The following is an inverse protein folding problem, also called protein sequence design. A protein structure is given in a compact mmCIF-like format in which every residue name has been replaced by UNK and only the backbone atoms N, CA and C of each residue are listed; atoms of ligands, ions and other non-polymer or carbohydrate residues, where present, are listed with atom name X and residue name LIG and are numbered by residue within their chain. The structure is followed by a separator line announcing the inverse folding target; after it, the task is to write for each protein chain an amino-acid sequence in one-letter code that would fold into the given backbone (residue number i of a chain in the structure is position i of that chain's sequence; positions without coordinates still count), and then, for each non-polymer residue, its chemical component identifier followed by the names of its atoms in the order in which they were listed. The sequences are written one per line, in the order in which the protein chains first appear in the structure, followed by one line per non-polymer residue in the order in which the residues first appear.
data_IF_343440003084
#
_entry.id   IF_343440003084
#
_cell.length_a   1.000
_cell.length_b   1.000
_cell.length_c   1.000
_cell.angle_alpha   90.00
_cell.angle_beta   90.00
_cell.angle_gamma   90.00
#
_symmetry.space_group_name_H-M   'P 1'
#
loop_
_entity.id
_entity.type
_entity.pdbx_description
1 polymer ?
#
# COMPACT_ATOMS: atom_id res chain seq x y z
N UNK A 1 -12.43 -12.76 27.08
CA UNK A 1 -11.99 -11.63 27.71
C UNK A 1 -10.41 -11.43 26.98
N UNK A 2 -10.05 -10.13 26.37
CA UNK A 2 -8.70 -9.82 26.10
C UNK A 2 -7.62 -9.75 26.92
N UNK A 3 -6.81 -10.68 26.84
CA UNK A 3 -5.26 -10.36 27.85
C UNK A 3 -4.74 -8.90 27.65
N UNK A 4 -5.31 -8.41 28.97
CA UNK A 4 -4.21 -6.83 29.46
C UNK A 4 -2.98 -7.29 29.21
N UNK A 5 -2.20 -6.68 27.93
CA UNK A 5 -0.77 -6.45 28.36
C UNK A 5 -0.34 -5.62 29.38
N UNK A 6 0.28 -5.73 30.29
CA UNK A 6 0.80 -4.90 31.04
C UNK A 6 2.33 -4.66 30.78
N UNK A 7 2.17 -3.13 30.59
CA UNK A 7 3.63 -2.89 29.83
C UNK A 7 4.32 -2.19 30.89
N UNK A 8 5.67 -2.72 31.44
CA UNK A 8 6.85 -2.01 32.12
C UNK A 8 7.73 -1.71 31.37
N UNK A 9 7.52 -0.61 31.90
CA UNK A 9 8.89 0.67 30.89
C UNK A 9 10.34 0.27 30.81
N UNK A 10 10.89 -0.33 30.25
CA UNK A 10 11.97 -1.02 29.73
C UNK A 10 12.51 0.92 29.37
N UNK A 11 13.58 1.24 30.27
CA UNK A 11 14.30 2.37 30.83
C UNK A 11 15.23 2.40 29.22
N UNK A 12 15.19 1.15 28.38
CA UNK A 12 16.23 1.39 27.26
C UNK A 12 16.44 2.55 26.56
N UNK A 13 16.84 3.89 26.23
CA UNK A 13 16.87 5.12 25.50
C UNK A 13 16.69 4.18 24.07
N UNK A 14 15.69 5.43 23.63
CA UNK A 14 15.62 5.42 22.48
C UNK A 14 16.67 5.91 20.91
N UNK A 15 17.56 4.75 21.01
CA UNK A 15 18.67 4.66 19.98
C UNK A 15 18.92 3.99 19.31
N UNK A 16 17.18 4.00 18.82
CA UNK A 16 16.89 3.04 17.39
C UNK A 16 16.47 3.78 16.29
N UNK A 17 16.47 5.64 16.74
CA UNK A 17 16.21 6.15 16.02
C UNK A 17 17.17 6.55 14.48
N UNK A 18 18.80 6.53 15.09
CA UNK A 18 19.39 7.05 14.43
C UNK A 18 20.00 5.71 13.70
N UNK A 19 19.91 4.53 14.01
CA UNK A 19 20.49 3.06 13.45
C UNK A 19 18.76 2.77 12.15
N UNK A 20 17.99 3.21 12.95
CA UNK A 20 17.08 3.17 11.51
C UNK A 20 17.01 4.33 10.45
N UNK A 21 17.53 5.21 10.61
CA UNK A 21 17.31 6.54 9.74
C UNK A 21 19.00 6.28 9.06
N UNK A 22 19.60 5.64 9.56
CA UNK A 22 21.33 4.57 9.08
C UNK A 22 20.90 4.13 7.69
N UNK A 23 19.87 3.14 8.24
CA UNK A 23 19.36 1.68 7.44
C UNK A 23 18.28 2.18 6.27
N UNK A 24 17.88 3.28 6.30
CA UNK A 24 16.66 3.74 5.46
C UNK A 24 17.87 4.96 4.53
N UNK A 25 18.44 5.39 5.23
CA UNK A 25 19.71 6.21 4.10
C UNK A 25 20.42 5.41 3.57
N UNK A 26 20.73 4.45 3.82
CA UNK A 26 21.81 3.50 3.30
C UNK A 26 21.09 2.88 2.04
N UNK A 27 20.19 2.18 2.19
CA UNK A 27 18.70 1.41 1.18
C UNK A 27 18.84 2.38 0.35
N UNK A 28 18.11 3.58 0.78
CA UNK A 28 18.27 4.74 -0.32
C UNK A 28 19.45 4.94 -1.33
N UNK A 29 20.64 4.89 -0.69
CA UNK A 29 22.07 4.99 -1.42
C UNK A 29 22.12 3.88 -2.39
N UNK A 30 21.88 2.61 -1.79
CA UNK A 30 21.96 1.57 -2.74
C UNK A 30 20.76 1.49 -3.70
N UNK A 31 19.91 1.34 -3.65
CA UNK A 31 18.56 1.91 -4.22
C UNK A 31 18.96 2.80 -5.63
N UNK A 32 19.23 4.00 -5.56
CA UNK A 32 19.90 4.85 -5.98
C UNK A 32 21.14 4.59 -6.85
N UNK A 33 22.24 3.87 -6.38
CA UNK A 33 23.10 3.30 -7.02
C UNK A 33 22.49 2.30 -8.38
N UNK A 34 21.79 1.08 -7.60
CA UNK A 34 21.33 0.29 -8.63
C UNK A 34 20.84 0.86 -9.99
N UNK A 35 19.68 1.83 -10.03
CA UNK A 35 19.48 2.65 -11.03
C UNK A 35 20.08 3.48 -11.90
N UNK A 36 21.42 3.80 -11.12
CA UNK A 36 22.49 4.86 -11.93
C UNK A 36 23.47 3.66 -13.00
N UNK A 37 23.31 2.25 -12.56
CA UNK A 37 23.78 0.92 -13.52
C UNK A 37 22.91 0.64 -14.59
N UNK A 38 21.33 1.24 -14.63
CA UNK A 38 20.08 0.67 -15.44
C UNK A 38 20.56 1.79 -16.67
N UNK A 39 21.02 1.69 -17.96
CA UNK A 39 20.96 1.86 -19.01
C UNK A 39 19.56 2.95 -19.55
N UNK A 40 18.62 2.40 -19.10
CA UNK A 40 17.48 2.81 -19.32
C UNK A 40 16.49 4.37 -19.25
N UNK A 41 15.72 4.59 -19.81
CA UNK A 41 14.95 5.77 -19.46
C UNK A 41 14.38 5.59 -17.73
N UNK A 42 14.31 6.79 -16.95
CA UNK A 42 13.81 6.88 -15.52
C UNK A 42 12.52 7.16 -15.39
N UNK A 43 11.82 6.96 -14.63
CA UNK A 43 10.51 7.76 -14.92
C UNK A 43 9.90 8.21 -13.60
N UNK A 44 9.95 9.39 -12.93
CA UNK A 44 9.35 9.59 -11.89
C UNK A 44 7.79 9.93 -11.89
N UNK A 45 6.65 9.60 -11.17
CA UNK A 45 5.52 9.87 -11.12
C UNK A 45 4.76 9.98 -9.91
N UNK A 46 3.83 9.85 -10.17
CA UNK A 46 2.63 9.61 -8.92
C UNK A 46 1.15 9.84 -9.16
N UNK A 47 0.45 9.74 -7.94
CA UNK A 47 -1.15 10.29 -7.91
C UNK A 47 -1.14 11.13 -6.65
N UNK A 48 -1.70 11.99 -6.34
CA UNK A 48 -2.35 12.34 -5.07
C UNK A 48 -3.65 12.30 -5.15
N UNK A 49 -4.33 11.41 -4.26
CA UNK A 49 -6.03 11.22 -4.11
C UNK A 49 -6.59 12.62 -2.77
N UNK A 50 -7.24 12.79 -3.14
CA UNK A 50 -8.30 13.87 -1.54
C UNK A 50 -9.47 12.65 -1.78
N UNK A 51 -9.72 11.47 -0.88
CA UNK A 51 -10.90 10.78 -0.81
C UNK A 51 -12.03 10.66 0.51
N UNK A 52 -13.05 10.43 0.15
CA UNK A 52 -14.05 10.94 1.44
C UNK A 52 -13.69 10.26 2.46
N UNK A 53 -13.16 8.48 2.29
CA UNK A 53 -12.92 7.32 2.97
C UNK A 53 -11.87 7.35 2.73
N UNK A 54 -10.40 6.65 3.97
CA UNK A 54 -9.32 6.28 3.73
C UNK A 54 -9.38 4.39 4.36
N UNK A 55 -9.62 3.88 3.34
CA UNK A 55 -9.51 2.73 3.48
C UNK A 55 -8.07 1.69 3.02
N UNK A 56 -8.34 0.61 3.68
CA UNK A 56 -7.72 -0.63 4.20
C UNK A 56 -7.32 -1.47 3.50
N UNK A 57 -6.84 -2.47 2.64
CA UNK A 57 -7.07 -4.28 2.76
C UNK A 57 -6.98 -4.98 4.41
N UNK A 58 -6.42 -4.31 5.40
CA UNK A 58 -6.89 -5.15 6.78
C UNK A 58 -7.68 -3.87 7.19
N UNK A 59 -8.72 -4.34 7.46
CA UNK A 59 -10.04 -3.76 7.91
C UNK A 59 -9.45 -3.21 9.38
N UNK A 60 -8.67 -3.63 10.33
CA UNK A 60 -8.26 -2.82 11.54
C UNK A 60 -7.78 -1.83 11.44
N UNK A 61 -7.26 -1.36 9.97
CA UNK A 61 -6.22 -0.41 9.76
C UNK A 61 -6.64 0.84 9.20
N UNK A 62 -7.84 0.33 8.53
CA UNK A 62 -9.00 1.23 7.88
C UNK A 62 -8.93 2.57 8.75
N UNK A 63 -8.73 3.73 8.03
CA UNK A 63 -8.86 5.28 8.39
C UNK A 63 -10.60 5.61 9.17
N UNK A 64 -11.20 5.40 7.85
CA UNK A 64 -12.79 5.22 8.29
C UNK A 64 -13.23 7.06 8.34
N UNK A 65 -12.53 7.74 7.86
CA UNK A 65 -12.59 9.08 7.66
C UNK A 65 -12.31 9.68 6.28
N UNK A 66 -12.12 11.23 6.11
CA UNK A 66 -11.75 11.50 4.68
C UNK A 66 -10.06 11.91 4.96
N UNK A 67 -9.47 11.70 3.71
CA UNK A 67 -7.88 11.26 3.28
C UNK A 67 -6.93 11.73 2.48
N UNK A 68 -5.96 12.27 2.59
CA UNK A 68 -4.88 12.42 1.04
C UNK A 68 -3.86 11.27 1.43
N UNK A 69 -4.07 10.79 0.11
CA UNK A 69 -3.36 9.48 -0.08
C UNK A 69 -2.01 10.27 -1.48
N UNK A 70 -0.96 9.95 -0.71
CA UNK A 70 0.40 10.16 -1.84
C UNK A 70 0.98 8.75 -2.61
N UNK A 71 0.37 8.73 -3.88
CA UNK A 71 1.05 7.18 -3.74
C UNK A 71 2.54 7.90 -5.36
N UNK A 72 3.20 7.75 -4.99
CA UNK A 72 4.54 8.13 -5.45
C UNK A 72 5.22 6.86 -5.91
N UNK A 73 6.36 7.16 -7.15
CA UNK A 73 6.80 6.17 -8.00
C UNK A 73 8.35 6.68 -8.54
N UNK A 74 9.50 6.03 -8.46
CA UNK A 74 10.43 6.27 -9.27
C UNK A 74 11.02 4.62 -9.23
N UNK A 75 10.67 4.94 -10.99
CA UNK A 75 11.27 3.56 -11.44
C UNK A 75 12.04 3.60 -12.65
N UNK A 76 12.90 2.47 -12.58
CA UNK A 76 13.75 2.38 -13.88
C UNK A 76 13.15 0.97 -14.64
N UNK A 77 14.74 0.40 -15.15
CA UNK A 77 13.95 -0.49 -16.38
C UNK A 77 13.25 -1.83 -15.35
N UNK A 78 13.66 -2.28 -14.59
CA UNK A 78 13.59 -3.65 -13.77
C UNK A 78 13.24 -3.03 -12.08
N UNK A 79 13.53 -2.08 -11.64
CA UNK A 79 13.30 -1.33 -10.20
C UNK A 79 12.77 -0.58 -9.46
N UNK A 80 11.58 -0.21 -9.01
CA UNK A 80 11.08 0.90 -8.58
C UNK A 80 10.93 0.77 -7.11
N UNK A 81 11.06 2.05 -6.72
CA UNK A 81 10.63 2.44 -5.63
C UNK A 81 9.24 3.66 -5.19
N UNK A 82 8.40 2.98 -4.55
CA UNK A 82 7.08 3.59 -4.68
C UNK A 82 6.53 4.06 -3.26
N UNK A 83 6.85 4.73 -2.72
CA UNK A 83 6.87 5.38 -1.55
C UNK A 83 4.86 5.82 -1.38
N UNK A 84 4.35 5.30 -0.39
CA UNK A 84 2.82 5.72 -0.13
C UNK A 84 3.03 6.37 1.29
N UNK A 85 2.80 7.79 0.85
CA UNK A 85 2.36 8.34 2.35
C UNK A 85 0.75 8.99 2.42
N UNK A 86 0.33 8.43 3.46
CA UNK A 86 -1.42 8.69 4.11
C UNK A 86 -1.59 9.50 5.13
N UNK A 87 -2.41 10.49 4.91
CA UNK A 87 -3.09 11.22 6.05
C UNK A 87 -4.23 11.61 6.05
N UNK A 88 -4.60 11.85 7.14
CA UNK A 88 -6.20 11.98 7.46
C UNK A 88 -6.46 13.72 7.10
N UNK A 89 -7.61 13.78 6.52
CA UNK A 89 -7.47 15.55 6.44
C UNK A 89 -7.00 16.49 7.57
N UNK A 90 -7.50 16.18 8.78
CA UNK A 90 -6.53 16.84 10.05
C UNK A 90 -5.36 16.88 9.65
N UNK A 91 -4.39 16.60 8.94
CA UNK A 91 -3.29 16.43 8.96
C UNK A 91 -2.24 15.28 9.41
N UNK A 92 -2.85 14.39 10.06
CA UNK A 92 -2.34 12.99 10.88
C UNK A 92 -2.09 12.38 10.07
N UNK A 93 -0.42 11.74 10.52
CA UNK A 93 -0.19 10.79 9.57
C UNK A 93 -1.10 9.41 10.04
N UNK A 94 -1.57 8.69 9.09
CA UNK A 94 -2.47 7.35 8.95
C UNK A 94 -1.50 6.15 8.47
N UNK A 95 -0.73 5.96 6.90
CA UNK A 95 0.09 5.11 7.16
C UNK A 95 1.33 5.65 6.07
N UNK A 96 2.33 5.23 6.61
CA UNK A 96 3.14 4.72 5.16
C UNK A 96 4.44 3.65 5.01
N UNK A 97 4.08 3.69 3.88
CA UNK A 97 4.46 2.46 3.14
C UNK A 97 5.58 2.60 2.21
N UNK A 98 7.09 1.98 2.42
CA UNK A 98 8.18 2.36 1.24
C UNK A 98 7.93 0.85 0.30
N UNK A 99 7.85 1.14 -0.54
CA UNK A 99 8.09 -0.26 -1.35
C UNK A 99 9.62 -0.31 -2.73
N UNK A 100 9.75 -1.35 -2.10
CA UNK A 100 11.33 -1.60 -3.61
C UNK A 100 10.35 -2.89 -4.01
N UNK A 101 10.35 -2.55 -5.39
CA UNK A 101 10.40 -3.30 -6.41
C UNK A 101 10.86 -4.13 -7.53
N UNK A 102 11.46 -5.50 -7.50
CA UNK A 102 12.25 -5.97 -8.49
C UNK A 102 10.93 -6.68 -9.74
N UNK A 103 11.44 -6.56 -10.93
CA UNK A 103 10.63 -7.23 -12.35
C UNK A 103 11.85 -8.39 -12.42
N UNK A 104 11.45 -9.23 -11.57
CA UNK A 104 12.37 -10.58 -12.07
C UNK A 104 12.04 -11.60 -13.34
N UNK A 105 11.02 -11.10 -13.62
CA UNK A 105 10.63 -11.70 -15.15
C UNK A 105 10.27 -10.74 -15.71
N UNK A 106 10.57 -10.05 -17.20
CA UNK A 106 9.67 -8.84 -18.03
C UNK A 106 9.71 -9.66 -18.93
N UNK A 107 9.61 -10.50 -19.00
CA UNK A 107 9.25 -11.41 -20.39
C UNK A 107 7.49 -11.30 -21.53
N UNK A 108 7.62 -10.43 -22.27
CA UNK A 108 6.18 -10.16 -22.49
C UNK A 108 5.74 -11.51 -23.31
N UNK A 109 4.58 -11.97 -22.48
CA UNK A 109 3.01 -11.25 -21.94
C UNK A 109 3.06 -11.41 -20.55
N UNK A 110 4.18 -12.27 -19.80
CA UNK A 110 4.62 -12.71 -18.30
C UNK A 110 5.20 -11.65 -17.46
N UNK A 111 4.82 -11.16 -16.47
CA UNK A 111 5.77 -10.28 -15.63
C UNK A 111 6.00 -11.11 -14.49
N UNK A 112 7.03 -11.54 -13.61
CA UNK A 112 6.98 -11.49 -12.49
C UNK A 112 7.27 -10.38 -11.41
N UNK A 113 6.78 -9.97 -10.92
CA UNK A 113 7.38 -8.75 -9.69
C UNK A 113 7.39 -9.21 -8.51
N UNK A 114 8.80 -9.04 -7.78
CA UNK A 114 9.20 -9.34 -6.09
C UNK A 114 8.96 -8.24 -5.47
N UNK A 115 8.68 -7.99 -4.37
CA UNK A 115 9.26 -6.72 -3.55
C UNK A 115 9.21 -6.87 -2.02
N UNK A 116 9.42 -5.92 -1.48
CA UNK A 116 9.52 -6.04 0.20
C UNK A 116 9.11 -4.34 0.35
N UNK A 117 8.58 -4.06 1.85
CA UNK A 117 8.75 -2.61 1.91
C UNK A 117 8.57 -2.45 3.55
N UNK A 118 8.97 -2.13 4.28
CA UNK A 118 8.76 -1.43 5.60
C UNK A 118 7.40 -0.33 5.65
N UNK A 119 6.78 -0.85 6.91
CA UNK A 119 5.61 0.37 6.88
C UNK A 119 4.92 0.78 8.38
N UNK A 120 4.55 1.75 8.50
CA UNK A 120 4.00 2.14 9.66
C UNK A 120 3.05 2.84 9.62
N UNK A 121 1.82 2.70 10.62
CA UNK A 121 0.71 2.33 10.87
C UNK A 121 0.61 3.27 11.83
N UNK A 122 -0.10 4.15 11.78
CA UNK A 122 -0.32 5.24 13.00
C UNK A 122 -2.06 5.15 13.17
N UNK A 123 -2.04 5.06 14.46
CA UNK A 123 -3.46 4.95 14.92
C UNK A 123 -3.52 5.19 16.90
N UNK A 124 -4.55 5.74 16.88
CA UNK A 124 -4.62 6.18 18.45
C UNK A 124 -4.73 4.87 18.71
N UNK A 125 -4.69 5.00 20.32
CA UNK A 125 -4.67 3.48 20.97
C UNK A 125 -4.97 3.96 22.71
N UNK A 126 -5.26 2.89 23.58
CA UNK A 126 -5.68 3.21 24.65
C UNK A 126 -4.42 2.49 25.21
N UNK A 127 -3.34 2.62 26.38
CA UNK A 127 -2.42 1.85 26.58
C UNK A 127 -2.33 2.27 28.12
N UNK A 128 -1.49 1.23 28.89
CA UNK A 128 -1.55 1.50 30.30
C UNK A 128 -0.55 1.84 30.27
N UNK A 129 -0.25 3.21 31.35
CA UNK A 129 0.91 3.86 31.63
C UNK A 129 1.15 4.28 33.04
N UNK A 130 1.78 3.45 33.80
CA UNK A 130 1.76 3.41 35.57
C UNK A 130 0.01 3.21 35.92
N UNK A 131 -0.15 2.29 35.43
CA UNK A 131 -1.54 1.34 35.80
C UNK A 131 -2.61 2.33 35.18
N UNK A 132 -2.65 3.51 34.87
CA UNK A 132 -4.24 4.35 34.23
C UNK A 132 -3.80 4.39 33.01
N UNK A 133 -5.21 4.17 31.98
CA UNK A 133 -5.43 4.15 31.01
C UNK A 133 -4.87 5.31 30.44
N UNK A 134 -4.72 5.57 29.22
CA UNK A 134 -4.54 6.76 28.29
C UNK A 134 -4.33 5.97 26.86
N UNK A 135 -5.03 7.02 26.40
CA UNK A 135 -5.03 7.91 24.37
C UNK A 135 -3.75 7.93 24.52
N UNK A 136 -2.81 7.48 23.34
CA UNK A 136 -1.59 7.72 22.68
C UNK A 136 -1.53 7.61 21.35
N UNK A 137 -1.21 8.68 20.78
CA UNK A 137 -0.85 8.24 19.18
C UNK A 137 0.19 7.54 19.00
N UNK A 138 0.16 6.11 18.53
CA UNK A 138 1.07 5.34 18.58
C UNK A 138 1.50 4.61 17.09
N UNK A 139 3.14 4.65 16.79
CA UNK A 139 3.40 3.80 15.60
C UNK A 139 3.55 2.59 15.35
N UNK A 140 2.71 1.71 14.42
CA UNK A 140 3.13 0.40 14.53
C UNK A 140 4.07 -0.20 13.53
N UNK A 141 5.18 -1.03 13.57
CA UNK A 141 6.03 -0.91 12.46
C UNK A 141 5.87 -2.63 11.91
N UNK A 142 5.80 -2.43 10.63
CA UNK A 142 5.80 -3.62 9.65
C UNK A 142 7.04 -4.03 9.03
N UNK A 143 6.94 -4.95 8.64
CA UNK A 143 7.87 -5.77 7.16
C UNK A 143 7.07 -6.75 6.27
N UNK A 144 6.58 -6.07 5.17
CA UNK A 144 6.29 -7.01 4.22
C UNK A 144 6.56 -7.39 2.92
N UNK A 145 6.63 -9.00 2.40
CA UNK A 145 7.35 -9.05 1.45
C UNK A 145 6.25 -9.52 0.18
N UNK A 146 6.09 -9.14 -1.03
CA UNK A 146 5.36 -9.50 -1.92
C UNK A 146 5.51 -10.48 -3.17
N UNK A 147 4.75 -11.43 -3.53
CA UNK A 147 5.40 -12.06 -5.08
C UNK A 147 3.82 -11.80 -5.98
N UNK A 148 4.55 -11.41 -7.37
CA UNK A 148 3.18 -11.03 -8.03
C UNK A 148 3.51 -11.42 -9.46
N UNK A 149 3.16 -12.61 -9.77
CA UNK A 149 2.80 -12.83 -11.82
C UNK A 149 1.69 -12.62 -11.92
N UNK A 150 2.15 -11.95 -13.48
CA UNK A 150 1.06 -11.12 -14.11
C UNK A 150 0.93 -11.21 -15.72
N UNK A 151 0.16 -12.00 -16.22
CA UNK A 151 -0.23 -12.15 -17.37
C UNK A 151 -0.93 -11.43 -18.07
N UNK A 152 -0.37 -10.90 -18.90
CA UNK A 152 -1.25 -10.36 -19.76
C UNK A 152 -1.84 -10.72 -20.70
N UNK A 153 -3.10 -10.97 -21.07
CA UNK A 153 -4.01 -11.21 -22.77
C UNK A 153 -3.96 -10.06 -23.74
N UNK A 154 -4.15 -9.26 -23.71
CA UNK A 154 -4.16 -8.17 -24.33
C UNK A 154 -3.87 -7.13 -24.15
N UNK A 155 -4.15 -5.90 -24.75
CA UNK A 155 -3.69 -4.54 -24.57
C UNK A 155 -4.85 -3.57 -23.20
N UNK A 156 -5.59 -4.62 -23.19
CA UNK A 156 -7.02 -4.50 -22.30
C UNK A 156 -7.09 -5.20 -21.41
N UNK A 157 -6.60 -6.30 -21.03
CA UNK A 157 -6.78 -7.44 -19.87
C UNK A 157 -5.61 -7.63 -19.58
N UNK A 158 -5.08 -7.95 -18.40
CA UNK A 158 -4.01 -8.56 -17.60
C UNK A 158 -4.67 -9.07 -16.66
N UNK A 159 -4.05 -10.22 -16.11
CA UNK A 159 -4.50 -11.54 -14.84
C UNK A 159 -3.47 -11.90 -14.19
N UNK A 160 -3.53 -12.28 -13.22
CA UNK A 160 -2.51 -12.57 -12.22
C UNK A 160 -2.72 -13.04 -10.47
N UNK A 161 -1.67 -13.38 -9.78
CA UNK A 161 -1.78 -13.59 -8.40
C UNK A 161 -0.95 -12.38 -8.36
N UNK A 162 -1.45 -11.95 -6.33
CA UNK A 162 -0.74 -11.28 -5.70
C UNK A 162 -0.96 -12.38 -4.45
N UNK A 163 0.71 -12.49 -3.55
CA UNK A 163 0.98 -12.64 -2.34
C UNK A 163 2.00 -11.63 -1.92
N UNK A 164 0.79 -11.51 -0.26
CA UNK A 164 1.80 -10.71 0.28
C UNK A 164 2.36 -11.70 1.64
N UNK A 165 3.33 -11.36 2.56
CA UNK A 165 3.34 -11.80 3.59
C UNK A 165 3.63 -10.26 4.79
N UNK A 166 3.28 -10.15 5.80
CA UNK A 166 3.49 -8.74 6.52
C UNK A 166 3.71 -9.72 7.76
N UNK A 167 4.82 -9.27 9.10
CA UNK A 167 5.46 -9.01 9.98
C UNK A 167 5.30 -8.52 11.00
N UNK A 168 5.01 -7.62 11.83
CA UNK A 168 4.67 -6.85 13.09
C UNK A 168 5.57 -6.95 13.74
N UNK A 169 6.40 -5.54 14.43
CA UNK A 169 7.39 -5.36 15.54
C UNK A 169 7.35 -4.89 16.67
N UNK A 170 6.02 -5.04 16.73
CA UNK A 170 5.35 -4.11 17.98
C UNK A 170 4.61 -5.05 19.44
N UNK A 171 4.47 -4.73 20.57
CA UNK A 171 3.69 -5.47 20.89
C UNK A 171 2.51 -5.78 21.38
N UNK A 172 2.14 -5.19 20.47
CA UNK A 172 0.33 -4.83 19.85
C UNK A 172 0.14 -5.44 18.65
N UNK A 173 -0.73 -6.39 18.36
CA UNK A 173 -1.27 -7.00 17.00
C UNK A 173 -1.73 -6.16 16.14
N UNK A 174 -1.36 -6.34 15.20
CA UNK A 174 -1.40 -7.60 14.57
C UNK A 174 0.22 -8.18 14.10
N UNK A 175 0.54 -9.45 14.08
CA UNK A 175 2.18 -9.83 14.48
C UNK A 175 2.43 -10.32 12.49
N UNK A 176 1.21 -10.74 12.52
CA UNK A 176 1.19 -11.89 11.31
C UNK A 176 0.05 -11.24 10.40
N UNK A 177 0.24 -11.04 8.80
CA UNK A 177 -0.93 -11.38 7.71
C UNK A 177 -0.09 -11.99 6.52
N UNK A 178 -1.32 -12.69 6.02
CA UNK A 178 -0.97 -13.20 4.72
C UNK A 178 -2.17 -12.71 3.98
N UNK A 179 -1.95 -12.39 2.61
CA UNK A 179 -2.92 -11.69 1.88
C UNK A 179 -2.43 -12.55 -0.02
N UNK A 180 -3.84 -13.49 -0.15
CA UNK A 180 -3.66 -13.79 -1.57
C UNK A 180 -4.69 -13.13 -2.18
N UNK A 181 -4.47 -12.54 -3.83
CA UNK A 181 -5.43 -11.98 -4.46
C UNK A 181 -5.75 -12.93 -5.78
N UNK A 182 -6.47 -13.05 -6.70
CA UNK A 182 -6.85 -12.72 -7.47
C UNK A 182 -6.99 -11.49 -8.36
N UNK A 183 -5.75 -11.30 -9.06
CA UNK A 183 -5.72 -9.61 -9.17
C UNK A 183 -6.30 -9.87 -10.76
N UNK A 184 -7.65 -8.96 -11.23
CA UNK A 184 -7.52 -8.77 -12.63
C UNK A 184 -7.61 -7.23 -13.08
N UNK A 185 -7.31 -6.89 -14.37
CA UNK A 185 -6.93 -5.65 -14.73
C UNK A 185 -7.78 -5.13 -16.35
N UNK A 186 -8.40 -4.26 -16.10
CA UNK A 186 -9.29 -4.26 -17.11
C UNK A 186 -8.78 -2.92 -17.43
N UNK A 187 -7.94 -2.21 -18.62
CA UNK A 187 -7.59 -1.37 -18.79
C UNK A 187 -8.22 -0.57 -20.40
N UNK A 188 -7.67 0.92 -20.25
CA UNK A 188 -8.26 1.40 -21.57
C UNK A 188 -9.61 1.26 -22.35
N UNK A 189 -10.63 1.14 -21.25
CA UNK A 189 -11.64 0.95 -21.56
C UNK A 189 -12.30 2.18 -21.58
N UNK A 190 -12.99 2.56 -23.16
CA UNK A 190 -12.92 4.30 -23.22
C UNK A 190 -14.51 4.85 -23.14
N UNK A 191 -14.37 5.46 -22.08
CA UNK A 191 -15.66 6.28 -21.47
C UNK A 191 -16.63 7.34 -22.06
N UNK A 192 -15.79 8.08 -23.52
CA UNK A 192 -16.28 9.43 -24.08
C UNK A 192 -15.18 9.95 -23.74
N UNK A 193 -15.08 11.16 -24.76
CA UNK A 193 -14.57 12.59 -24.32
C UNK A 193 -12.39 12.26 -24.29
N UNK A 194 -12.57 11.27 -24.91
CA UNK A 194 -10.80 11.04 -24.44
C UNK A 194 -10.95 10.51 -23.29
N UNK A 195 -11.65 10.19 -22.38
CA UNK A 195 -11.16 9.58 -21.24
C UNK A 195 -11.33 8.05 -20.79
N UNK A 196 -10.37 7.76 -20.27
CA UNK A 196 -10.56 5.89 -20.13
C UNK A 196 -10.86 5.74 -18.55
N UNK A 197 -11.25 4.52 -18.47
CA UNK A 197 -12.02 3.78 -17.42
C UNK A 197 -11.05 2.44 -17.31
N UNK A 198 -10.40 2.15 -15.99
CA UNK A 198 -9.77 1.01 -15.45
C UNK A 198 -10.64 0.75 -14.62
N UNK A 199 -10.53 -0.88 -14.36
CA UNK A 199 -11.52 -1.61 -13.97
C UNK A 199 -10.49 -2.46 -13.28
N UNK A 200 -9.92 -2.80 -11.87
CA UNK A 200 -9.14 -3.95 -11.07
C UNK A 200 -10.18 -4.71 -9.87
N UNK A 201 -10.77 -5.50 -10.53
CA UNK A 201 -11.51 -6.41 -9.43
C UNK A 201 -10.06 -7.77 -9.30
N UNK A 202 -10.27 -7.90 -8.10
CA UNK A 202 -9.96 -8.94 -7.12
C UNK A 202 -10.86 -9.52 -6.00
N UNK A 203 -10.60 -11.18 -6.04
CA UNK A 203 -11.16 -11.42 -5.49
C UNK A 203 -10.17 -12.33 -4.38
N UNK A 204 -10.09 -11.87 -2.75
CA UNK A 204 -8.85 -12.16 -2.11
C UNK A 204 -9.31 -12.84 -0.79
N UNK A 205 -8.38 -13.79 -0.64
CA UNK A 205 -8.10 -14.50 1.37
C UNK A 205 -7.14 -13.36 2.18
N UNK A 206 -7.47 -12.83 3.07
CA UNK A 206 -6.90 -12.20 4.13
C UNK A 206 -7.02 -13.39 5.28
N UNK A 207 -5.49 -13.68 5.72
CA UNK A 207 -5.63 -14.44 7.14
C UNK A 207 -4.42 -12.88 8.10
N UNK A 208 -5.28 -12.68 9.42
CA UNK A 208 -4.11 -11.88 10.42
C UNK A 208 -4.32 -12.39 11.56
N UNK A 209 -2.99 -13.10 11.88
CA UNK A 209 -2.99 -14.01 13.03
C UNK A 209 -4.26 -15.16 12.88
N UNK A 210 -4.90 -15.23 14.09
CA UNK A 210 -6.25 -16.15 14.49
C UNK A 210 -7.11 -15.95 13.44
N UNK A 211 -7.51 -14.69 12.80
CA UNK A 211 -8.81 -14.51 12.27
C UNK A 211 -8.59 -14.55 10.88
N UNK A 212 -9.45 -14.81 10.09
CA UNK A 212 -9.20 -14.70 8.53
C UNK A 212 -10.38 -14.19 7.83
N UNK A 213 -10.48 -14.45 6.31
CA UNK A 213 -11.50 -13.43 5.76
C UNK A 213 -10.72 -13.92 4.11
N UNK A 214 -12.36 -13.51 3.50
CA UNK A 214 -12.76 -13.44 2.06
C UNK A 214 -13.68 -12.76 1.48
N UNK A 215 -12.89 -12.06 0.89
CA UNK A 215 -13.29 -10.71 0.21
C UNK A 215 -13.20 -10.32 -1.59
N UNK A 216 -14.47 -9.68 -2.02
CA UNK A 216 -13.98 -9.08 -3.22
C UNK A 216 -13.93 -7.56 -3.16
N UNK A 217 -13.22 -6.99 -4.18
CA UNK A 217 -13.08 -5.58 -4.39
C UNK A 217 -13.01 -5.21 -5.54
N UNK A 218 -13.15 -3.61 -5.59
CA UNK A 218 -13.11 -3.13 -6.95
C UNK A 218 -12.48 -1.80 -6.50
N UNK A 219 -11.33 -1.78 -7.57
CA UNK A 219 -10.82 -0.21 -7.86
C UNK A 219 -11.57 0.08 -9.21
N UNK A 220 -11.78 1.35 -9.24
CA UNK A 220 -12.72 2.04 -10.79
C UNK A 220 -11.48 3.28 -11.00
N UNK A 221 -10.99 3.90 -11.89
CA UNK A 221 -10.35 4.78 -12.00
C UNK A 221 -10.49 5.58 -13.65
N UNK A 222 -11.03 6.68 -13.40
CA UNK A 222 -11.11 7.35 -15.04
C UNK A 222 -10.11 8.58 -14.68
N UNK A 223 -9.59 8.47 -15.77
CA UNK A 223 -8.44 9.36 -16.23
C UNK A 223 -8.39 9.65 -17.86
N UNK A 224 -7.67 11.12 -18.38
CA UNK A 224 -7.83 10.98 -19.55
C UNK A 224 -5.96 11.51 -19.88
N UNK A 225 -5.62 10.99 -21.17
CA UNK A 225 -3.83 11.26 -21.52
C UNK A 225 -4.12 12.42 -21.76
N UNK A 226 -2.52 13.37 -21.05
CA UNK A 226 -2.52 14.83 -21.10
C UNK A 226 -3.14 15.56 -20.06
N UNK A 227 -4.33 15.03 -19.63
CA UNK A 227 -4.88 15.76 -18.32
C UNK A 227 -4.58 15.46 -16.92
N UNK A 228 -4.28 16.11 -16.23
CA UNK A 228 -3.99 15.98 -14.61
C UNK A 228 -4.76 15.11 -13.53
N UNK A 229 -6.21 15.84 -13.78
CA UNK A 229 -7.19 14.82 -13.34
C UNK A 229 -8.27 14.11 -13.30
N UNK A 230 -7.90 13.26 -12.86
CA UNK A 230 -8.95 11.88 -12.52
C UNK A 230 -10.03 11.50 -11.59
N UNK A 231 -10.59 10.14 -11.23
CA UNK A 231 -11.90 10.57 -10.56
C UNK A 231 -11.55 8.88 -10.54
N UNK A 232 -11.12 8.54 -8.88
CA UNK A 232 -11.34 7.08 -8.45
C UNK A 232 -12.60 6.50 -7.88
N UNK A 233 -12.82 5.47 -7.23
CA UNK A 233 -13.53 4.66 -6.39
C UNK A 233 -13.35 3.51 -6.19
N UNK A 234 -13.29 2.86 -4.62
CA UNK A 234 -13.16 1.78 -4.34
C UNK A 234 -14.47 1.03 -4.11
N UNK A 235 -14.63 -0.36 -3.70
CA UNK A 235 -15.85 -0.70 -3.00
C UNK A 235 -15.14 -2.21 -2.95
N UNK A 236 -15.17 -2.64 -1.58
CA UNK A 236 -15.09 -3.87 -0.94
C UNK A 236 -16.17 -4.51 -0.60
N UNK A 237 -16.55 -5.53 -0.51
CA UNK A 237 -17.49 -6.44 0.54
C UNK A 237 -17.18 -7.76 1.15
N UNK A 238 -17.06 -7.70 1.95
CA UNK A 238 -17.11 -9.13 2.82
C UNK A 238 -17.63 -9.94 2.30
N UNK A 239 -17.19 -11.30 1.60
CA UNK A 239 -17.99 -13.05 1.60
C UNK A 239 -18.62 -13.62 2.65
N UNK A 240 -16.95 -13.73 3.69
CA UNK A 240 -17.13 -14.14 4.86
C UNK A 240 -15.68 -13.96 6.01
N UNK A 241 -15.51 -13.38 7.19
CA UNK A 241 -14.89 -13.20 7.38
C UNK A 241 -14.91 -13.29 9.25
N UNK A 242 -14.07 -13.47 9.89
CA UNK A 242 -13.87 -13.52 11.49
C UNK A 242 -12.78 -12.01 12.05
N UNK A 243 -12.54 -11.30 10.37
CA UNK A 243 -11.77 -10.65 10.85
C UNK A 243 -12.61 -9.39 11.15
N UNK A 244 -12.27 -8.38 12.66
CA UNK A 244 -13.63 -7.00 12.45
C UNK A 244 -13.16 -6.39 11.94
N UNK A 245 -14.66 -5.72 11.41
CA UNK A 245 -14.66 -4.52 10.19
C UNK A 245 -16.36 -4.57 9.44
N UNK A 246 -16.48 -3.58 8.85
CA UNK A 246 -17.67 -3.45 8.38
C UNK A 246 -17.89 -4.51 6.90
N UNK A 247 -19.13 -4.94 6.72
CA UNK A 247 -19.44 -5.89 5.60
C UNK A 247 -19.00 -5.44 4.10
N UNK A 248 -19.67 -4.25 4.04
CA UNK A 248 -19.67 -3.12 2.92
C UNK A 248 -18.54 -1.77 3.29
N UNK A 249 -17.48 -1.17 2.47
CA UNK A 249 -16.85 -0.23 2.67
C UNK A 249 -16.65 0.40 0.74
N UNK A 250 -16.55 1.49 0.87
CA UNK A 250 -16.18 2.21 -0.38
C UNK A 250 -16.00 3.22 -0.07
N UNK A 251 -15.08 4.06 -1.26
CA UNK A 251 -14.61 5.17 -1.03
C UNK A 251 -14.73 5.77 -2.52
N UNK A 252 -14.77 7.07 -2.51
CA UNK A 252 -14.43 8.04 -3.90
C UNK A 252 -13.27 9.12 -3.72
N UNK A 253 -12.91 9.35 -4.86
CA UNK A 253 -11.99 10.48 -4.55
C UNK A 253 -11.98 11.06 -6.05
N UNK A 254 -10.69 12.12 -5.78
CA UNK A 254 -10.44 13.36 -6.55
C UNK A 254 -8.90 12.90 -6.67
N UNK A 255 -8.06 12.86 -8.40
CA UNK A 255 -6.94 12.39 -8.41
C UNK A 255 -5.78 13.31 -9.04
N UNK A 256 -4.58 13.70 -8.95
CA UNK A 256 -4.29 14.38 -9.28
C UNK A 256 -2.82 13.19 -9.95
N UNK A 257 -2.60 13.37 -10.72
CA UNK A 257 -1.75 12.75 -11.79
C UNK A 257 -0.88 13.40 -12.75
N UNK A 258 0.83 13.00 -12.34
CA UNK A 258 1.80 13.15 -12.78
C UNK A 258 2.82 12.36 -13.08
N UNK A 259 3.04 12.48 -14.64
CA UNK A 259 4.85 12.00 -14.85
C UNK A 259 5.55 12.55 -15.42
N UNK A 260 6.98 12.32 -15.48
CA UNK A 260 7.67 12.76 -16.09
C UNK A 260 8.71 11.40 -16.33
N UNK A 261 9.58 11.91 -17.92
CA UNK A 261 10.47 10.86 -18.02
C UNK A 261 11.58 11.42 -18.61
N UNK A 262 12.62 10.87 -17.50
CA UNK A 262 14.25 11.00 -18.10
C UNK A 262 15.12 10.39 -18.98
N UNK A 263 15.35 10.57 -20.19
CA UNK A 263 16.46 9.65 -20.94
C UNK A 263 17.85 10.34 -20.54
N UNK A 264 18.82 9.27 -20.48
CA UNK A 264 20.18 9.42 -19.89
C UNK A 264 20.30 10.02 -21.27
N UNK A 265 20.86 11.18 -21.44
CA UNK A 265 21.51 11.72 -23.09
C UNK A 265 23.20 11.02 -22.96
#
# INVERSE_FOLDING_TARGET
MPRLATYLPSTKKLVILPELLLFFTLTLLLAMQVQAQESGSKQIGGVITATNNGVSIIPSFTLGRPALLFDLSLSGERFSFDPMLRFGMDGKPWSFVFWGRYKAIKDKPFTLTVGAHPAFIFAERIVKVNGQEKTMFVSQRFLAMEVAPMYKFSNRLSMGLYYLRGHGFNPIPPDNSNFLALNTVFSNIPVGGDFNLRVNPQLFYLKVDDTSGTYITSNFSVSKPGFPIGFQALVNQKIKSTIPGDDFIWNVGIQYLFSNTFQKK
#
